data_IF_870544422910
#
_entry.id   IF_870544422910
#
_cell.length_a   1.000
_cell.length_b   1.000
_cell.length_c   1.000
_cell.angle_alpha   90.00
_cell.angle_beta   90.00
_cell.angle_gamma   90.00
#
_symmetry.space_group_name_H-M   'P 1'
#
loop_
_entity.id
_entity.type
_entity.pdbx_description
1 polymer ?
#
# COMPACT_ATOMS: atom_id res chain seq x y z
N UNK A 1 -24.27 -10.47 4.58
CA UNK A 1 -24.17 -11.37 3.96
C UNK A 1 -24.95 -12.32 3.66
N UNK A 2 -24.33 -13.62 1.91
CA UNK A 2 -25.10 -14.92 1.95
C UNK A 2 -25.05 -15.72 3.10
N UNK A 3 -23.56 -16.08 3.50
CA UNK A 3 -23.47 -16.68 4.59
C UNK A 3 -22.54 -16.15 5.75
N UNK A 4 -22.24 -16.43 7.07
CA UNK A 4 -21.84 -15.64 8.01
C UNK A 4 -22.46 -14.61 8.61
N UNK A 5 -21.34 -13.85 9.13
CA UNK A 5 -21.76 -12.44 10.28
C UNK A 5 -20.47 -11.76 9.87
N UNK A 6 -21.25 -10.52 9.54
CA UNK A 6 -20.36 -8.96 10.17
C UNK A 6 -20.79 -8.60 11.55
N UNK A 7 -19.27 -8.61 13.07
CA UNK A 7 -19.81 -8.23 13.86
C UNK A 7 -18.83 -6.65 14.61
N UNK A 8 -19.46 -6.26 15.41
CA UNK A 8 -18.50 -5.25 15.94
C UNK A 8 -18.82 -5.64 17.24
N UNK A 9 -17.41 -5.70 17.95
CA UNK A 9 -17.64 -6.62 19.18
C UNK A 9 -18.33 -7.28 19.33
N UNK A 10 -19.40 -7.49 20.76
CA UNK A 10 -20.44 -8.51 20.39
C UNK A 10 -21.41 -8.27 20.15
N UNK A 11 -21.78 -7.14 18.99
CA UNK A 11 -22.58 -6.69 18.24
C UNK A 11 -22.64 -7.43 16.79
N UNK A 12 -23.71 -8.50 16.20
CA UNK A 12 -24.21 -9.11 15.38
C UNK A 12 -24.62 -7.71 14.24
N UNK A 13 -24.04 -6.94 13.09
CA UNK A 13 -24.21 -5.81 12.81
C UNK A 13 -25.19 -6.70 11.05
N UNK A 14 -24.89 -8.03 10.54
CA UNK A 14 -25.63 -8.75 9.59
C UNK A 14 -25.16 -9.91 9.39
N UNK A 15 -26.15 -10.72 9.55
CA UNK A 15 -26.40 -11.78 9.06
C UNK A 15 -27.27 -12.63 8.17
N UNK A 16 -27.49 -13.61 7.53
CA UNK A 16 -28.09 -14.43 6.74
C UNK A 16 -30.16 -14.13 7.19
N UNK A 17 -30.22 -13.81 8.27
CA UNK A 17 -31.62 -13.75 9.16
C UNK A 17 -31.74 -12.40 9.71
N UNK A 18 -30.63 -11.17 10.00
CA UNK A 18 -30.39 -9.95 10.74
C UNK A 18 -29.82 -9.04 9.96
N UNK A 19 -30.75 -8.08 9.48
CA UNK A 19 -29.71 -6.99 8.87
C UNK A 19 -29.96 -5.79 10.04
N UNK A 20 -29.09 -4.94 10.88
CA UNK A 20 -29.63 -4.07 11.12
C UNK A 20 -29.14 -2.92 10.21
N UNK A 21 -30.08 -1.98 10.29
CA UNK A 21 -30.07 -0.80 9.19
C UNK A 21 -28.86 0.39 9.26
N UNK A 22 -28.62 0.82 8.28
CA UNK A 22 -27.11 1.62 8.36
C UNK A 22 -26.78 2.53 9.70
N UNK A 23 -28.07 3.37 9.52
CA UNK A 23 -27.66 4.13 10.73
C UNK A 23 -28.00 3.89 12.38
N UNK A 24 -28.00 2.73 12.66
CA UNK A 24 -28.01 2.21 13.55
C UNK A 24 -27.00 1.06 14.05
N UNK A 25 -26.41 1.45 12.79
CA UNK A 25 -24.66 0.68 12.86
C UNK A 25 -23.47 2.03 13.50
N UNK A 26 -23.54 2.61 14.14
CA UNK A 26 -22.66 3.71 14.44
C UNK A 26 -21.35 3.38 13.86
N UNK A 27 -21.57 3.61 12.31
CA UNK A 27 -20.54 4.10 11.20
C UNK A 27 -20.25 5.13 10.41
N UNK A 28 -19.49 5.61 10.14
CA UNK A 28 -19.56 6.83 9.12
C UNK A 28 -18.82 5.97 8.35
N UNK A 29 -19.42 6.79 6.95
CA UNK A 29 -18.91 6.66 5.53
C UNK A 29 -18.44 7.74 4.74
N UNK A 30 -17.02 8.01 4.12
CA UNK A 30 -16.59 8.46 3.09
C UNK A 30 -16.41 8.36 1.75
N UNK A 31 -17.20 8.87 1.10
CA UNK A 31 -17.63 8.25 -0.12
C UNK A 31 -16.23 8.68 -1.74
N UNK A 32 -16.32 8.11 -2.89
CA UNK A 32 -15.01 8.72 -3.44
C UNK A 32 -15.64 10.16 -3.74
N UNK A 33 -16.84 10.08 -4.17
CA UNK A 33 -17.38 11.75 -4.51
C UNK A 33 -17.40 12.56 -3.59
N UNK A 34 -17.08 12.50 -2.21
CA UNK A 34 -16.80 12.98 -1.07
C UNK A 34 -18.62 13.42 -0.84
N UNK A 35 -19.60 13.38 -1.19
CA UNK A 35 -21.22 13.50 -1.14
C UNK A 35 -21.35 14.65 -0.46
N UNK A 36 -20.59 15.64 -0.70
CA UNK A 36 -20.89 16.99 0.11
C UNK A 36 -22.43 17.36 -0.51
N UNK A 37 -23.45 17.97 0.70
CA UNK A 37 -24.63 18.54 -0.12
C UNK A 37 -24.12 20.01 -0.82
N UNK A 38 -24.47 20.74 -2.22
CA UNK A 38 -23.21 21.54 -2.52
C UNK A 38 -24.85 23.05 -1.89
N UNK A 39 -26.17 22.92 -1.50
CA UNK A 39 -26.58 24.08 -1.43
C UNK A 39 -26.68 23.95 0.36
N UNK A 40 -25.77 23.36 1.40
CA UNK A 40 -25.32 23.84 2.14
C UNK A 40 -24.07 24.01 2.44
N UNK A 41 -24.05 25.02 3.42
CA UNK A 41 -22.33 25.33 4.56
C UNK A 41 -21.91 24.11 4.44
N UNK A 42 -20.17 25.05 4.42
CA UNK A 42 -19.53 23.46 5.44
C UNK A 42 -19.92 23.18 6.78
N UNK A 43 -20.14 24.35 7.40
CA UNK A 43 -20.77 24.02 8.98
C UNK A 43 -22.19 23.17 8.76
N UNK A 44 -22.94 23.25 8.30
CA UNK A 44 -24.18 22.79 7.74
C UNK A 44 -23.87 21.58 7.25
N UNK A 45 -22.73 21.50 6.28
CA UNK A 45 -22.57 19.76 6.06
C UNK A 45 -22.16 18.97 6.98
N UNK A 46 -20.92 19.51 7.68
CA UNK A 46 -20.51 19.22 9.43
C UNK A 46 -21.65 18.79 10.28
N UNK A 47 -22.79 19.61 10.46
CA UNK A 47 -23.58 19.54 11.12
C UNK A 47 -24.45 18.43 11.16
N UNK A 48 -25.06 18.38 9.86
CA UNK A 48 -25.88 17.19 9.39
C UNK A 48 -26.03 16.06 10.23
N UNK A 49 -24.94 14.80 10.49
CA UNK A 49 -25.18 13.93 11.20
C UNK A 49 -25.84 14.21 12.99
N UNK A 50 -25.70 15.45 13.02
CA UNK A 50 -25.40 15.77 15.02
C UNK A 50 -26.83 16.14 14.76
N UNK A 51 -27.77 16.07 13.69
CA UNK A 51 -29.04 15.90 14.12
C UNK A 51 -29.81 14.79 14.26
N UNK A 52 -29.25 13.72 13.96
CA UNK A 52 -30.19 12.61 14.48
C UNK A 52 -29.22 11.28 15.41
N UNK A 53 -28.17 12.87 16.02
CA UNK A 53 -26.86 11.49 17.09
C UNK A 53 -27.39 11.86 18.09
N UNK A 54 -28.83 12.98 18.52
CA UNK A 54 -29.08 12.95 20.20
C UNK A 54 -28.23 14.11 20.15
N UNK A 55 -27.02 14.91 19.35
CA UNK A 55 -26.76 15.79 20.66
C UNK A 55 -27.33 17.02 21.06
N UNK A 56 -27.49 17.82 22.09
CA UNK A 56 -28.09 18.67 22.80
C UNK A 56 -27.94 20.01 21.39
N UNK A 57 -28.82 21.15 21.04
CA UNK A 57 -28.66 21.78 20.11
C UNK A 57 -27.66 22.49 20.67
N UNK A 58 -27.48 23.28 22.22
CA UNK A 58 -26.16 24.33 22.53
C UNK A 58 -24.87 23.26 22.38
N UNK A 59 -24.93 22.84 21.98
CA UNK A 59 -23.21 21.67 22.04
C UNK A 59 -22.85 21.70 20.57
N UNK A 60 -23.73 21.56 19.69
CA UNK A 60 -23.48 21.70 18.28
C UNK A 60 -22.47 22.40 17.61
N UNK A 61 -22.38 23.58 18.00
CA UNK A 61 -21.76 24.60 17.78
C UNK A 61 -20.13 24.52 18.09
N UNK A 62 -20.05 24.25 19.55
CA UNK A 62 -18.46 23.87 19.75
C UNK A 62 -18.04 22.61 19.56
N UNK A 63 -18.92 21.50 19.30
CA UNK A 63 -18.27 20.02 18.16
C UNK A 63 -17.76 20.97 16.91
N UNK A 64 -18.71 21.60 16.10
CA UNK A 64 -18.54 22.05 14.69
C UNK A 64 -16.95 22.57 14.37
N UNK A 65 -16.89 23.96 15.68
CA UNK A 65 -15.82 24.61 15.43
C UNK A 65 -14.68 23.50 15.91
N UNK A 66 -14.67 22.40 16.86
CA UNK A 66 -14.09 21.77 17.35
C UNK A 66 -13.14 20.90 16.35
N UNK A 67 -14.28 20.16 15.29
CA UNK A 67 -14.01 19.47 14.15
C UNK A 67 -12.96 20.23 12.76
N UNK A 68 -13.33 20.72 12.57
CA UNK A 68 -13.13 22.16 11.88
C UNK A 68 -11.63 22.60 11.95
N UNK A 69 -11.68 22.68 13.38
CA UNK A 69 -9.89 23.11 13.90
C UNK A 69 -8.88 21.93 13.81
N UNK A 70 -10.01 20.60 13.90
CA UNK A 70 -8.76 19.64 14.11
C UNK A 70 -8.36 19.28 12.48
N UNK A 71 -9.39 19.28 11.25
CA UNK A 71 -9.18 19.08 10.10
C UNK A 71 -8.80 20.35 9.48
N UNK A 72 -8.26 21.55 10.31
CA UNK A 72 -7.68 22.58 9.55
C UNK A 72 -8.61 23.74 8.42
N UNK A 73 -9.62 23.81 9.04
CA UNK A 73 -10.67 24.72 8.68
C UNK A 73 -11.36 25.84 9.54
N UNK A 74 -10.72 26.01 9.96
CA UNK A 74 -11.06 27.36 11.02
C UNK A 74 -11.75 28.44 10.35
N UNK A 75 -12.22 28.95 10.28
CA UNK A 75 -13.18 30.51 9.76
C UNK A 75 -13.88 30.13 7.94
N UNK A 76 -13.67 28.35 7.42
CA UNK A 76 -14.46 28.32 6.45
C UNK A 76 -16.09 27.17 6.92
N UNK A 77 -16.29 27.52 8.02
CA UNK A 77 -17.89 27.31 8.73
C UNK A 77 -18.97 28.16 7.61
N UNK A 78 -18.70 29.07 7.20
CA UNK A 78 -20.00 29.62 6.48
C UNK A 78 -19.75 29.54 4.47
N UNK A 79 -18.69 29.26 4.18
CA UNK A 79 -18.45 28.92 2.50
C UNK A 79 -19.19 27.82 2.43
N UNK A 80 -19.49 27.80 0.44
CA UNK A 80 -20.26 26.90 0.21
C UNK A 80 -18.73 25.31 -0.44
N UNK A 81 -19.39 24.47 -0.93
CA UNK A 81 -17.84 23.41 -1.31
C UNK A 81 -17.97 23.63 -2.66
N UNK A 82 -18.69 24.65 -3.50
CA UNK A 82 -17.70 24.88 -4.78
C UNK A 82 -17.03 26.32 -4.30
N UNK A 83 -16.78 26.72 -3.22
CA UNK A 83 -15.57 27.33 -3.18
C UNK A 83 -14.19 26.96 -2.21
N UNK A 84 -14.34 25.83 -2.34
CA UNK A 84 -13.45 24.78 -1.53
C UNK A 84 -12.66 24.19 -2.58
N UNK A 85 -11.11 24.17 -2.55
CA UNK A 85 -10.64 23.07 -3.33
C UNK A 85 -10.55 21.19 -3.13
N UNK A 86 -10.53 20.73 -3.70
CA UNK A 86 -11.00 19.28 -3.36
C UNK A 86 -10.67 18.73 -2.67
N UNK A 87 -8.96 19.27 -2.13
CA UNK A 87 -8.61 18.67 -0.60
C UNK A 87 -9.07 19.40 0.35
N UNK A 88 -9.69 20.48 0.14
CA UNK A 88 -10.63 21.24 1.34
C UNK A 88 -11.98 20.43 1.21
N UNK A 89 -12.43 20.23 0.00
CA UNK A 89 -13.82 19.35 0.19
C UNK A 89 -13.44 17.82 0.93
N UNK A 90 -12.64 17.12 0.90
CA UNK A 90 -11.95 16.01 1.21
C UNK A 90 -12.27 16.74 3.07
N UNK A 91 -11.52 17.23 3.31
CA UNK A 91 -11.29 17.60 4.79
C UNK A 91 -12.56 18.10 5.23
N UNK A 92 -13.87 18.43 4.62
CA UNK A 92 -14.97 18.86 5.22
C UNK A 92 -15.65 17.38 5.04
N UNK A 93 -15.56 16.41 4.35
CA UNK A 93 -16.16 14.85 4.09
C UNK A 93 -16.04 14.19 5.39
N UNK A 94 -14.35 14.19 5.98
CA UNK A 94 -13.70 13.72 6.82
C UNK A 94 -14.61 14.59 7.99
N UNK A 95 -14.63 15.82 8.34
CA UNK A 95 -15.23 16.28 9.06
C UNK A 95 -16.20 15.71 9.83
N UNK A 96 -17.20 16.03 8.59
CA UNK A 96 -18.85 15.75 8.50
C UNK A 96 -18.89 13.92 9.16
N UNK A 97 -18.12 12.73 8.77
CA UNK A 97 -17.83 11.56 9.59
C UNK A 97 -17.45 11.25 10.37
N UNK A 98 -16.66 12.19 11.26
CA UNK A 98 -15.68 12.54 12.51
C UNK A 98 -16.76 12.98 13.72
N UNK A 99 -17.50 14.15 13.48
CA UNK A 99 -18.11 14.91 14.42
C UNK A 99 -19.48 14.18 14.72
N UNK A 100 -20.00 12.71 14.16
CA UNK A 100 -20.79 12.33 15.28
C UNK A 100 -20.14 10.93 15.62
N UNK A 101 -18.68 11.07 15.83
CA UNK A 101 -17.95 9.68 17.01
C UNK A 101 -18.28 8.66 16.50
N UNK A 102 -18.09 7.92 15.26
CA UNK A 102 -18.27 6.91 14.74
C UNK A 102 -17.62 5.88 15.77
N UNK A 103 -18.50 4.88 15.84
CA UNK A 103 -17.36 3.70 16.06
C UNK A 103 -16.50 3.23 15.38
N UNK A 104 -17.07 3.64 14.04
CA UNK A 104 -16.15 2.93 12.55
C UNK A 104 -16.36 3.25 11.60
N UNK A 105 -14.87 3.62 11.15
CA UNK A 105 -14.93 4.94 9.85
C UNK A 105 -15.00 4.09 8.61
N UNK A 106 -15.69 3.98 7.44
CA UNK A 106 -15.46 3.18 6.16
C UNK A 106 -14.93 4.40 5.16
N UNK A 107 -13.88 4.34 4.37
CA UNK A 107 -13.54 5.47 3.33
C UNK A 107 -13.56 3.93 2.26
N UNK A 108 -14.11 4.50 0.98
CA UNK A 108 -14.21 4.38 -0.27
C UNK A 108 -13.52 4.90 -1.06
N UNK A 109 -12.76 4.85 -1.27
CA UNK A 109 -11.53 5.58 -2.37
C UNK A 109 -11.46 6.74 -2.19
N UNK A 110 -11.03 6.93 -0.83
CA UNK A 110 -11.32 8.64 -0.64
C UNK A 110 -10.30 9.63 -1.34
N UNK A 111 -9.39 9.40 -2.17
CA UNK A 111 -8.54 9.78 -2.77
C UNK A 111 -8.58 10.17 -4.04
N UNK A 112 -8.96 9.27 -4.79
CA UNK A 112 -8.98 8.89 -6.33
C UNK A 112 -9.27 9.94 -6.82
N UNK A 113 -9.80 10.77 -6.64
CA UNK A 113 -10.17 12.17 -7.41
C UNK A 113 -9.54 13.60 -7.41
N UNK A 114 -8.47 13.26 -6.70
CA UNK A 114 -7.02 14.31 -5.87
C UNK A 114 -6.03 14.07 -7.45
N UNK A 115 -5.44 15.30 -7.69
CA UNK A 115 -3.92 15.14 -8.10
C UNK A 115 -2.82 14.65 -7.29
N UNK A 116 -2.10 13.92 -7.76
CA UNK A 116 -0.57 13.10 -7.21
C UNK A 116 0.03 14.00 -5.94
N UNK A 117 -0.31 14.97 -6.43
CA UNK A 117 0.49 16.22 -4.77
C UNK A 117 0.07 16.34 -3.70
N UNK A 118 -1.77 16.52 -4.06
CA UNK A 118 -2.70 17.12 -3.17
C UNK A 118 -2.66 15.85 -2.89
N UNK A 119 -2.72 14.23 -3.12
CA UNK A 119 -2.95 12.84 -2.56
C UNK A 119 -1.89 12.61 -1.80
N UNK A 120 -0.79 12.91 -1.93
CA UNK A 120 0.29 12.41 -1.22
C UNK A 120 0.32 13.15 0.18
N UNK A 121 0.11 14.47 0.04
CA UNK A 121 -0.44 15.24 1.23
C UNK A 121 -1.62 14.84 2.17
N UNK A 122 -2.68 14.20 1.07
CA UNK A 122 -3.41 13.95 1.81
C UNK A 122 -3.31 12.26 2.79
N UNK A 123 -2.75 11.43 2.17
CA UNK A 123 -2.44 10.19 2.98
C UNK A 123 -1.96 10.24 4.41
N UNK A 124 -0.72 11.27 3.92
CA UNK A 124 -0.24 11.94 5.47
C UNK A 124 -1.17 12.37 6.67
N UNK A 125 -2.21 13.48 6.23
CA UNK A 125 -3.21 13.59 7.26
C UNK A 125 -4.12 12.71 7.40
N UNK A 126 -4.36 12.08 6.57
CA UNK A 126 -5.99 10.75 7.02
C UNK A 126 -5.00 9.61 8.11
N UNK A 127 -3.59 9.44 7.94
CA UNK A 127 -3.24 8.86 9.14
C UNK A 127 -3.18 10.04 10.42
N UNK A 128 -2.45 10.74 10.74
CA UNK A 128 -2.59 11.75 11.47
C UNK A 128 -3.61 11.64 12.23
N UNK A 129 -5.10 12.10 11.33
CA UNK A 129 -6.41 12.33 12.11
C UNK A 129 -6.71 10.91 12.37
N UNK A 130 -6.62 9.44 12.04
CA UNK A 130 -6.55 8.08 12.34
C UNK A 130 -5.56 8.03 13.65
N UNK A 131 -4.57 8.57 13.53
CA UNK A 131 -4.02 8.61 15.10
C UNK A 131 -4.63 9.32 16.59
N UNK A 132 -4.91 10.52 15.63
CA UNK A 132 -5.39 10.80 17.16
C UNK A 132 -6.87 10.66 17.54
N UNK A 133 -7.49 10.71 16.39
CA UNK A 133 -9.18 10.21 17.31
C UNK A 133 -9.07 8.46 17.39
N UNK A 134 -8.25 7.54 17.13
CA UNK A 134 -8.48 6.44 17.37
C UNK A 134 -9.19 5.61 17.13
N UNK A 135 -10.16 5.75 15.97
CA UNK A 135 -11.17 5.07 14.95
C UNK A 135 -10.71 4.55 14.27
N UNK A 136 -11.41 3.18 14.90
CA UNK A 136 -11.15 1.88 13.78
C UNK A 136 -11.78 2.07 12.26
N UNK A 137 -10.67 2.17 11.45
CA UNK A 137 -11.03 2.64 9.93
C UNK A 137 -11.35 1.06 9.10
N UNK A 138 -12.02 1.14 8.60
CA UNK A 138 -11.52 0.25 6.86
C UNK A 138 -11.42 1.23 5.66
N UNK A 139 -10.62 0.88 5.49
CA UNK A 139 -10.11 1.89 3.84
C UNK A 139 -9.84 0.86 2.73
N UNK A 140 -10.61 1.48 1.66
CA UNK A 140 -10.44 1.31 0.31
C UNK A 140 -10.10 1.76 -0.34
N UNK A 141 -8.77 0.78 -1.15
CA UNK A 141 -8.14 1.57 -2.00
C UNK A 141 -7.66 0.54 -3.60
N UNK A 142 -7.02 1.10 -4.29
CA UNK A 142 -6.42 0.59 -5.53
C UNK A 142 -4.93 1.18 -5.50
N UNK A 143 -5.02 2.29 -4.64
CA UNK A 143 -2.91 2.82 -4.77
C UNK A 143 -2.26 1.90 -3.72
N UNK A 144 -1.57 1.44 -3.85
CA UNK A 144 -0.53 0.50 -3.00
C UNK A 144 0.44 1.92 -2.33
N UNK A 145 0.81 2.88 -2.53
CA UNK A 145 1.33 3.71 -1.80
C UNK A 145 0.11 4.37 -0.48
N UNK A 146 -1.17 4.07 -0.72
CA UNK A 146 -2.05 4.46 0.17
C UNK A 146 -2.23 3.66 1.13
N UNK A 147 -2.23 2.41 1.16
CA UNK A 147 -2.56 1.52 1.71
C UNK A 147 -0.97 0.83 2.88
N UNK A 148 0.17 1.43 2.24
CA UNK A 148 1.66 1.38 2.74
C UNK A 148 1.50 2.36 3.53
N UNK A 149 0.84 3.66 3.32
CA UNK A 149 1.03 4.08 4.87
C UNK A 149 0.07 4.71 5.39
N UNK A 150 -1.08 4.78 5.29
CA UNK A 150 -2.32 4.80 5.65
C UNK A 150 -2.82 3.53 7.02
N UNK A 151 -2.28 2.37 6.92
CA UNK A 151 -2.74 1.02 7.25
C UNK A 151 -1.64 0.92 8.43
N UNK A 152 -2.61 0.13 9.36
CA UNK A 152 -1.47 -0.80 10.73
C UNK A 152 -1.41 -2.28 9.64
N UNK A 153 -2.76 -2.83 9.13
CA UNK A 153 -2.92 -3.79 8.37
C UNK A 153 -3.60 -3.74 7.15
N UNK A 154 -2.75 -4.29 5.96
CA UNK A 154 -3.65 -4.62 4.65
C UNK A 154 -3.63 -5.84 4.06
N UNK A 155 -5.17 -5.94 3.47
CA UNK A 155 -5.40 -7.09 2.88
C UNK A 155 -5.48 -7.05 1.20
N UNK A 156 -4.40 -7.82 0.91
CA UNK A 156 -4.61 -8.35 -0.79
C UNK A 156 -5.80 -8.95 -0.98
N UNK A 157 -6.42 -8.56 -1.59
CA UNK A 157 -7.80 -9.38 -2.29
C UNK A 157 -7.58 -9.71 -3.89
N UNK A 158 -7.83 -11.01 -4.38
CA UNK A 158 -7.94 -10.93 -5.72
C UNK A 158 -9.20 -12.26 -5.90
N UNK A 159 -9.94 -11.64 -6.91
CA UNK A 159 -11.51 -12.83 -7.45
C UNK A 159 -12.40 -12.86 -5.88
N UNK A 160 -12.49 -11.99 -5.47
CA UNK A 160 -13.31 -12.13 -4.01
C UNK A 160 -12.82 -12.94 -2.78
N UNK A 161 -11.64 -13.29 -3.06
CA UNK A 161 -10.94 -14.24 -1.92
C UNK A 161 -9.89 -13.41 -1.19
N UNK A 162 -9.27 -13.63 0.10
CA UNK A 162 -7.79 -12.66 0.54
C UNK A 162 -7.07 -13.45 -0.04
N UNK A 163 -5.99 -12.99 -0.60
CA UNK A 163 -4.76 -13.83 -0.72
C UNK A 163 -3.83 -14.32 0.86
N UNK A 164 -3.76 -12.45 0.99
CA UNK A 164 -2.55 -12.29 2.06
C UNK A 164 -3.11 -10.96 3.23
N UNK A 165 -3.00 -11.35 4.11
CA UNK A 165 -3.08 -10.15 5.40
C UNK A 165 -2.37 -9.78 6.11
N UNK A 166 -1.56 -8.53 6.09
CA UNK A 166 -0.54 -8.64 7.05
C UNK A 166 -0.24 -7.12 7.63
N UNK A 167 0.49 -6.66 8.05
CA UNK A 167 1.32 -5.51 8.23
C UNK A 167 2.06 -4.81 6.71
N UNK A 168 1.60 -3.64 6.16
CA UNK A 168 2.39 -3.38 5.11
C UNK A 168 3.65 -3.79 4.68
N UNK A 169 4.59 -3.84 5.64
CA UNK A 169 6.30 -3.79 5.45
C UNK A 169 5.87 -5.80 4.75
N UNK A 170 5.38 -6.79 6.03
CA UNK A 170 5.40 -7.66 5.45
C UNK A 170 4.63 -8.67 4.01
N UNK A 171 3.89 -7.85 3.49
CA UNK A 171 3.42 -7.66 2.34
C UNK A 171 4.00 -7.25 1.38
N UNK A 172 5.17 -6.44 1.96
CA UNK A 172 6.36 -6.40 0.55
C UNK A 172 7.16 -6.51 0.66
N UNK A 173 8.09 -7.53 1.67
CA UNK A 173 9.15 -7.59 2.26
C UNK A 173 8.69 -9.66 2.51
N UNK A 174 7.34 -10.00 2.95
CA UNK A 174 7.36 -11.31 2.99
C UNK A 174 6.29 -12.18 2.39
N UNK A 175 6.05 -11.33 0.54
CA UNK A 175 4.83 -11.92 0.10
C UNK A 175 4.63 -13.53 -0.03
N UNK A 176 3.57 -14.22 -0.13
CA UNK A 176 2.90 -15.50 0.38
C UNK A 176 3.33 -16.04 -0.97
N UNK A 177 2.78 -15.21 -1.94
CA UNK A 177 2.20 -15.62 -3.18
C UNK A 177 3.16 -14.96 -4.72
N UNK A 178 2.99 -15.40 -5.75
CA UNK A 178 3.76 -14.64 -7.17
C UNK A 178 2.84 -13.31 -7.02
N UNK A 179 1.23 -13.82 -7.04
CA UNK A 179 -0.13 -12.37 -7.05
C UNK A 179 0.74 -11.35 -6.30
N UNK A 180 0.96 -11.76 -4.86
CA UNK A 180 1.05 -10.54 -4.01
C UNK A 180 2.52 -9.81 -4.06
N UNK A 181 3.81 -11.01 -5.07
CA UNK A 181 4.98 -10.16 -5.06
C UNK A 181 5.12 -9.04 -5.67
N UNK A 182 3.96 -9.63 -7.23
CA UNK A 182 3.93 -8.86 -8.11
C UNK A 182 2.92 -7.47 -7.97
N UNK A 183 2.01 -7.25 -7.52
CA UNK A 183 0.48 -6.39 -7.09
C UNK A 183 1.24 -5.49 -6.00
N UNK A 184 1.86 -5.91 -5.29
CA UNK A 184 2.74 -4.86 -4.22
C UNK A 184 3.91 -4.85 -4.43
N UNK A 185 4.16 -3.50 -5.58
CA UNK A 185 5.20 -3.04 -5.98
C UNK A 185 5.88 -3.47 -7.22
N UNK A 186 7.65 -3.57 -7.71
CA UNK A 186 7.90 -3.71 -8.45
C UNK A 186 9.07 -4.82 -7.82
N UNK A 187 8.60 -6.16 -8.33
CA UNK A 187 9.84 -7.32 -7.83
C UNK A 187 10.53 -8.03 -9.46
N UNK A 188 11.73 -8.55 -9.26
CA UNK A 188 12.13 -9.82 -10.17
C UNK A 188 11.37 -10.74 -9.70
N UNK A 189 11.05 -11.69 -10.90
CA UNK A 189 10.39 -13.02 -10.85
C UNK A 189 11.40 -14.15 -11.48
N UNK A 190 12.17 -14.97 -11.18
CA UNK A 190 12.80 -16.06 -11.18
C UNK A 190 11.98 -16.96 -11.12
N UNK A 191 11.70 -17.64 -12.27
CA UNK A 191 11.12 -19.26 -11.96
C UNK A 191 12.94 -20.19 -12.37
N UNK A 192 13.12 -21.23 -11.16
CA UNK A 192 14.24 -21.47 -10.94
C UNK A 192 13.98 -23.15 -10.06
N UNK A 193 14.48 -24.02 -10.32
CA UNK A 193 15.08 -25.59 -9.13
C UNK A 193 15.09 -25.14 -8.14
N UNK A 194 15.24 -25.42 -6.93
CA UNK A 194 15.84 -26.33 -5.63
C UNK A 194 17.46 -27.09 -6.32
N UNK A 195 18.39 -26.13 -6.02
CA UNK A 195 20.00 -26.83 -6.25
C UNK A 195 20.15 -27.61 -5.16
N UNK A 196 20.31 -27.42 -3.93
CA UNK A 196 20.51 -27.39 -2.48
C UNK A 196 19.74 -26.96 -1.79
N UNK A 197 19.93 -27.06 -0.67
CA UNK A 197 19.44 -26.72 0.78
C UNK A 197 19.50 -25.40 0.96
N UNK A 198 20.00 -24.85 -0.08
CA UNK A 198 19.89 -22.93 0.70
C UNK A 198 20.86 -22.16 -0.71
N UNK A 199 20.34 -23.07 -2.17
CA UNK A 199 20.22 -22.56 -3.11
C UNK A 199 19.11 -22.98 -4.67
N UNK A 200 18.82 -22.01 -5.80
CA UNK A 200 18.23 -22.48 -6.99
C UNK A 200 18.69 -22.29 -7.70
N UNK A 201 18.59 -22.75 -9.10
CA UNK A 201 19.04 -23.28 -10.20
C UNK A 201 17.97 -22.49 -11.41
N UNK A 202 18.76 -21.40 -12.00
CA UNK A 202 17.74 -21.75 -13.74
C UNK A 202 18.99 -21.60 -14.60
N UNK A 203 19.01 -22.86 -15.33
CA UNK A 203 20.21 -23.01 -16.33
C UNK A 203 21.64 -22.99 -15.80
N UNK A 204 22.33 -22.29 -16.01
CA UNK A 204 23.53 -21.69 -15.24
C UNK A 204 23.55 -20.75 -14.26
N UNK A 205 22.36 -20.03 -14.08
CA UNK A 205 22.13 -18.97 -13.27
C UNK A 205 21.89 -19.70 -11.84
N UNK A 206 22.71 -19.52 -10.92
CA UNK A 206 22.83 -19.65 -9.42
C UNK A 206 22.50 -18.90 -8.85
N UNK A 207 21.58 -18.97 -7.27
CA UNK A 207 21.59 -17.77 -6.66
C UNK A 207 21.39 -18.55 -5.22
N UNK A 208 21.44 -17.99 -4.26
CA UNK A 208 21.92 -18.32 -2.96
C UNK A 208 20.46 -17.68 -2.39
N UNK A 209 19.84 -18.52 -1.63
CA UNK A 209 18.78 -17.98 -0.70
C UNK A 209 18.40 -18.60 0.35
N UNK A 210 18.00 -17.80 1.56
CA UNK A 210 17.87 -17.56 2.97
C UNK A 210 16.38 -18.21 3.30
N UNK A 211 16.92 -19.57 2.56
CA UNK A 211 15.53 -20.38 3.59
C UNK A 211 15.96 -22.05 3.45
N UNK A 212 15.45 -22.61 5.22
CA UNK A 212 15.81 -23.80 5.13
C UNK A 212 14.58 -24.58 4.56
N UNK A 213 15.25 -26.20 3.96
CA UNK A 213 14.22 -27.07 4.09
C UNK A 213 13.84 -27.02 2.35
N UNK A 214 14.99 -26.36 1.63
CA UNK A 214 14.61 -27.10 -0.13
C UNK A 214 14.79 -28.45 -0.22
N UNK A 215 13.73 -28.48 -1.09
CA UNK A 215 13.99 -29.69 -1.29
C UNK A 215 14.68 -29.91 -2.94
N UNK A 216 15.34 -30.75 -3.20
CA UNK A 216 16.49 -30.46 -4.65
C UNK A 216 15.66 -31.44 -5.59
N UNK A 217 15.32 -30.42 -6.46
CA UNK A 217 14.51 -30.71 -7.87
C UNK A 217 13.11 -30.30 -7.90
N UNK A 218 12.98 -29.46 -6.34
CA UNK A 218 11.59 -29.06 -6.43
C UNK A 218 11.54 -27.70 -6.96
N UNK A 219 10.13 -27.10 -8.02
CA UNK A 219 9.97 -26.16 -8.76
C UNK A 219 10.15 -24.96 -7.63
N UNK A 220 10.59 -23.47 -7.51
CA UNK A 220 10.43 -22.47 -7.03
C UNK A 220 10.78 -20.94 -7.94
N UNK A 221 9.65 -20.27 -6.99
CA UNK A 221 9.97 -18.91 -7.80
C UNK A 221 10.89 -18.13 -6.49
N UNK A 222 11.80 -17.24 -7.00
CA UNK A 222 12.82 -16.13 -6.34
C UNK A 222 12.16 -14.54 -6.88
N UNK A 223 11.75 -14.06 -6.06
CA UNK A 223 11.45 -12.62 -6.21
C UNK A 223 12.50 -11.86 -5.14
N UNK A 224 12.65 -10.92 -6.13
CA UNK A 224 13.92 -9.92 -5.97
C UNK A 224 13.30 -8.29 -6.04
N UNK A 225 13.45 -7.82 -5.43
CA UNK A 225 12.80 -6.23 -5.33
C UNK A 225 13.81 -5.34 -5.87
N UNK A 226 13.82 -5.03 -6.88
CA UNK A 226 14.64 -4.16 -7.49
C UNK A 226 15.80 -3.10 -7.14
N UNK A 227 15.48 -2.41 -5.78
CA UNK A 227 16.32 -1.79 -5.07
C UNK A 227 16.78 -2.28 -4.20
N UNK A 228 16.98 -3.62 -4.16
CA UNK A 228 17.75 -4.05 -2.91
C UNK A 228 19.03 -4.81 -3.67
N UNK A 229 18.97 -4.72 -5.55
CA UNK A 229 20.01 -5.22 -5.78
C UNK A 229 20.90 -3.79 -5.92
N UNK A 230 22.15 -4.13 -5.73
CA UNK A 230 23.52 -3.30 -5.94
C UNK A 230 24.02 -3.26 -7.66
N UNK A 231 24.28 -2.05 -8.06
CA UNK A 231 24.68 -2.42 -9.53
C UNK A 231 26.37 -1.60 -8.98
N UNK A 232 27.45 -2.54 -9.67
CA UNK A 232 28.93 -1.94 -9.54
C UNK A 232 29.63 -1.77 -10.94
N UNK A 233 30.63 -1.30 -11.35
CA UNK A 233 31.64 -1.00 -12.44
C UNK A 233 31.91 -2.99 -12.01
N UNK A 234 32.09 -3.49 -13.38
CA UNK A 234 32.77 -5.16 -13.54
C UNK A 234 34.21 -4.89 -12.91
N UNK A 235 33.87 -5.68 -11.26
CA UNK A 235 35.23 -5.54 -10.89
C UNK A 235 36.18 -7.04 -11.40
N UNK A 236 36.72 -6.99 -11.77
CA UNK A 236 37.89 -8.28 -11.58
C UNK A 236 37.60 -9.36 -10.13
N UNK A 237 37.61 -10.33 -10.63
CA UNK A 237 37.36 -11.77 -9.21
C UNK A 237 37.44 -11.29 -7.59
N UNK A 238 36.61 -10.03 -7.45
CA UNK A 238 36.10 -10.13 -5.95
C UNK A 238 35.46 -11.05 -5.29
N UNK A 239 36.09 -11.44 -4.59
CA UNK A 239 35.61 -12.95 -3.98
C UNK A 239 34.09 -12.08 -3.07
N UNK A 240 32.79 -12.77 -3.44
CA UNK A 240 31.66 -12.05 -2.65
C UNK A 240 31.56 -12.16 -1.38
N UNK A 241 31.20 -10.76 -0.32
CA UNK A 241 31.14 -11.24 1.13
C UNK A 241 30.24 -12.69 1.25
N UNK A 242 30.17 -13.24 2.24
CA UNK A 242 29.32 -14.23 2.73
C UNK A 242 28.45 -14.34 2.94
N UNK A 243 27.35 -14.73 1.85
CA UNK A 243 25.85 -14.56 2.07
C UNK A 243 25.29 -13.88 1.00
N UNK A 244 26.13 -13.34 -0.07
CA UNK A 244 26.08 -12.30 -0.99
C UNK A 244 26.21 -12.86 -2.52
N UNK A 245 24.56 -12.78 -3.47
CA UNK A 245 24.87 -13.39 -4.86
C UNK A 245 25.58 -12.67 -5.31
N UNK A 246 26.86 -12.82 -6.11
CA UNK A 246 27.68 -11.80 -7.48
C UNK A 246 27.29 -12.42 -8.58
N UNK A 247 26.57 -11.56 -9.29
CA UNK A 247 26.37 -12.17 -10.88
C UNK A 247 27.34 -10.87 -11.96
N UNK A 248 27.30 -11.28 -12.86
CA UNK A 248 27.79 -9.91 -13.99
C UNK A 248 26.61 -9.93 -14.77
N UNK A 249 26.39 -8.65 -15.51
CA UNK A 249 25.64 -8.37 -16.82
C UNK A 249 26.27 -7.46 -17.53
N UNK A 250 25.38 -7.10 -18.14
CA UNK A 250 25.03 -5.86 -19.18
C UNK A 250 24.02 -4.94 -19.04
N UNK A 251 24.18 -4.07 -19.13
CA UNK A 251 22.82 -2.82 -19.36
C UNK A 251 22.48 -2.84 -20.01
N UNK A 252 21.42 -3.14 -20.78
CA UNK A 252 20.17 -3.02 -21.82
C UNK A 252 20.22 -1.76 -21.93
N UNK A 253 19.25 -1.57 -20.53
CA UNK A 253 18.43 0.30 -20.93
C UNK A 253 18.79 0.59 -19.52
N UNK A 254 18.96 2.16 -19.52
CA UNK A 254 19.17 3.07 -18.07
C UNK A 254 17.67 3.89 -18.15
N UNK A 255 17.18 4.53 -17.29
CA UNK A 255 16.06 5.32 -17.58
C UNK A 255 15.95 6.76 -16.32
N UNK A 256 16.35 7.54 -16.20
CA UNK A 256 16.17 8.29 -15.53
C UNK A 256 14.50 8.56 -15.09
N UNK A 257 14.47 8.13 -13.42
CA UNK A 257 13.24 9.25 -13.35
C UNK A 257 12.91 10.30 -12.14
N UNK A 258 13.94 10.72 -12.35
CA UNK A 258 14.67 12.26 -11.19
C UNK A 258 15.27 11.79 -9.68
N UNK A 259 14.85 11.48 -9.12
CA UNK A 259 15.61 10.54 -7.68
C UNK A 259 16.38 9.49 -8.22
N UNK A 260 15.94 8.80 -8.44
CA UNK A 260 16.50 7.48 -9.00
C UNK A 260 16.48 7.02 -10.50
N UNK A 261 17.27 5.61 -10.62
CA UNK A 261 17.41 5.07 -12.05
C UNK A 261 16.94 3.99 -11.57
N UNK A 262 16.29 3.66 -13.29
CA UNK A 262 15.75 2.13 -13.29
C UNK A 262 16.36 1.75 -14.92
N UNK A 263 16.90 0.56 -14.33
CA UNK A 263 18.19 -0.10 -14.78
C UNK A 263 17.20 -1.65 -15.05
N UNK A 264 17.91 -1.91 -16.59
CA UNK A 264 17.24 -3.26 -17.17
C UNK A 264 18.95 -4.16 -17.32
N UNK A 265 18.78 -5.27 -16.81
CA UNK A 265 20.46 -6.17 -17.20
C UNK A 265 20.24 -7.11 -17.00
N UNK A 266 20.37 -7.65 -18.51
CA UNK A 266 20.60 -8.72 -18.72
C UNK A 266 21.75 -9.70 -17.98
N UNK A 267 21.75 -10.38 -17.44
CA UNK A 267 22.52 -11.89 -16.97
C UNK A 267 23.44 -12.44 -17.75
N UNK A 268 24.80 -12.26 -17.67
CA UNK A 268 25.89 -13.16 -18.37
C UNK A 268 25.26 -14.88 -18.27
N UNK A 269 25.50 -15.28 -19.09
CA UNK A 269 25.52 -16.95 -19.47
C UNK A 269 23.81 -17.32 -18.99
N UNK A 270 22.58 -16.23 -18.78
CA UNK A 270 21.40 -16.79 -18.73
C UNK A 270 20.38 -15.58 -19.58
N UNK A 271 18.99 -16.49 -19.56
CA UNK A 271 18.30 -15.56 -20.40
C UNK A 271 17.62 -14.52 -19.31
N UNK A 272 17.88 -14.35 -18.29
CA UNK A 272 17.23 -13.46 -16.90
C UNK A 272 17.68 -11.98 -17.35
N UNK A 273 16.79 -11.31 -17.05
CA UNK A 273 16.78 -10.04 -17.46
C UNK A 273 16.24 -9.27 -15.85
N UNK A 274 17.01 -8.68 -15.37
CA UNK A 274 16.53 -7.90 -13.62
C UNK A 274 16.47 -6.05 -14.16
N UNK A 275 15.66 -5.80 -13.33
CA UNK A 275 15.05 -4.68 -13.34
C UNK A 275 16.15 -4.32 -11.87
N UNK A 276 16.48 -3.43 -11.70
CA UNK A 276 17.51 -2.38 -10.59
C UNK A 276 17.37 -1.19 -10.87
N UNK A 277 16.83 -0.73 -9.29
CA UNK A 277 16.83 0.70 -9.22
C UNK A 277 17.45 0.86 -8.14
N UNK A 278 18.23 2.35 -8.94
CA UNK A 278 19.52 2.58 -8.60
C UNK A 278 19.53 4.37 -8.29
N UNK A 279 20.15 4.85 -7.04
CA UNK A 279 20.36 6.43 -6.85
C UNK A 279 21.03 7.31 -8.14
N UNK A 280 20.38 8.15 -8.41
CA UNK A 280 21.25 9.37 -9.24
C UNK A 280 22.40 10.10 -8.58
N UNK A 281 23.59 10.06 -9.09
CA UNK A 281 23.11 10.28 -10.34
C UNK A 281 23.51 8.72 -11.21
N UNK A 282 23.38 8.90 -12.58
CA UNK A 282 23.61 7.19 -13.23
C UNK A 282 24.39 7.19 -13.14
N UNK A 283 25.13 5.40 -12.71
CA UNK A 283 26.41 4.99 -12.53
C UNK A 283 26.47 4.44 -13.89
N UNK A 284 26.29 3.60 -14.61
CA UNK A 284 25.88 3.03 -15.53
C UNK A 284 25.01 3.26 -17.07
N UNK A 285 25.78 2.94 -18.54
CA UNK A 285 24.79 3.50 -19.43
C UNK A 285 24.62 2.27 -20.29
N UNK A 286 23.86 1.80 -21.02
CA UNK A 286 23.18 0.94 -22.08
C UNK A 286 24.48 0.56 -22.98
N UNK A 287 24.80 -0.50 -22.85
CA UNK A 287 26.32 -1.48 -22.85
C UNK A 287 27.07 -1.82 -22.60
N UNK A 288 27.09 -1.05 -20.97
CA UNK A 288 28.13 -1.10 -19.84
C UNK A 288 28.42 -2.83 -19.66
N UNK A 289 28.98 -3.56 -19.01
CA UNK A 289 29.24 -4.81 -18.17
C UNK A 289 29.06 -3.87 -16.99
N UNK A 290 28.61 -5.04 -16.13
CA UNK A 290 28.38 -4.33 -14.77
C UNK A 290 28.32 -5.80 -13.62
N UNK A 291 29.05 -5.34 -12.68
CA UNK A 291 28.62 -6.48 -11.14
C UNK A 291 27.20 -6.32 -10.96
N UNK A 292 26.53 -7.11 -10.72
CA UNK A 292 25.12 -7.07 -9.84
C UNK A 292 25.63 -8.16 -8.81
N UNK A 293 25.04 -7.45 -7.50
CA UNK A 293 25.39 -7.96 -5.94
C UNK A 293 23.48 -7.98 -5.44
N UNK A 294 23.19 -9.18 -4.73
CA UNK A 294 22.28 -9.22 -3.85
C UNK A 294 22.39 -9.71 -2.88
N UNK A 295 22.28 -9.50 -1.60
CA UNK A 295 22.37 -10.80 -0.25
C UNK A 295 20.99 -12.09 -0.62
N UNK A 296 21.70 -13.17 0.31
CA UNK A 296 21.15 -14.21 -0.21
C UNK A 296 19.51 -13.80 0.37
N UNK A 297 19.61 -13.11 1.78
CA UNK A 297 18.66 -12.89 2.57
C UNK A 297 17.02 -12.20 2.01
N UNK A 298 17.65 -11.43 0.92
CA UNK A 298 16.69 -10.20 -0.28
C UNK A 298 16.27 -11.31 -1.22
N UNK A 299 16.44 -12.84 -1.55
CA UNK A 299 16.01 -13.24 -2.42
C UNK A 299 14.91 -14.26 -1.72
N UNK A 300 13.48 -13.75 -1.44
CA UNK A 300 12.31 -14.29 -1.21
C UNK A 300 11.79 -15.69 -2.44
N UNK A 301 12.03 -16.59 -1.44
CA UNK A 301 11.11 -18.01 -2.19
C UNK A 301 9.28 -17.56 -1.74
N UNK A 302 8.98 -18.02 -3.28
CA UNK A 302 7.49 -17.89 -3.20
C UNK A 302 7.16 -19.51 -3.72
N UNK A 303 6.01 -20.06 -2.96
CA UNK A 303 5.63 -21.12 -3.57
C UNK A 303 5.40 -21.46 -5.09
N UNK A 304 5.64 -22.28 -5.91
CA UNK A 304 5.44 -22.26 -7.51
C UNK A 304 3.92 -22.51 -7.61
N UNK A 305 3.61 -21.57 -8.22
CA UNK A 305 2.30 -21.61 -8.93
C UNK A 305 1.84 -22.97 -8.93
N UNK A 306 0.76 -23.44 -8.61
CA UNK A 306 -0.23 -24.56 -8.85
C UNK A 306 -0.23 -24.72 -10.48
#
# INVERSE_FOLDING_TARGET
>A
PDAGEIRVGDRVLSSPGTVIPPERRRMAMIFQSYALWPHMTVAQNVAYGLRFGGTPRGEREGKIEEILRAVQLSGYGARYPGELSGGQQQRVAVARALVVEPEILLLDEPLSNLDASLREEMRFEIRRLHERFGITTLYVTHDQAEAMVISDRAAVIRNGRVEQIGAPHELFERPRTRFVAEFIGKTNLIDAVADSAGSVARGRLRLRVAADGLIPGAPAVVSIRPHVIALGPRAGTQTPAPGTNALTGTVLRASYLGDTVDYQVTLEESDVVLRVTGPTPARARAGDPVSVTVAAEACVLLPADD
#
